data_IF_472662809566
#
_entry.id   IF_472662809566
#
_cell.length_a   1.000
_cell.length_b   1.000
_cell.length_c   1.000
_cell.angle_alpha   90.00
_cell.angle_beta   90.00
_cell.angle_gamma   90.00
#
_symmetry.space_group_name_H-M   'P 1'
#
loop_
_entity.id
_entity.type
_entity.pdbx_description
1 polymer ?
#
# COMPACT_ATOMS: atom_id res chain seq x y z
N UNK A 1 -5.00 19.16 23.29
CA UNK A 1 -5.34 20.35 21.88
C UNK A 1 -5.41 19.17 20.83
N UNK A 2 -6.66 19.12 20.08
CA UNK A 2 -6.83 17.88 19.48
C UNK A 2 -6.32 18.59 17.96
N UNK A 3 -5.41 17.70 16.98
CA UNK A 3 -5.11 17.68 15.52
C UNK A 3 -5.95 18.15 15.14
N UNK A 4 -7.15 17.90 15.17
CA UNK A 4 -8.37 18.23 14.14
C UNK A 4 -8.75 19.70 14.23
N UNK A 5 -7.85 20.98 14.96
CA UNK A 5 -8.14 22.27 15.39
C UNK A 5 -7.34 23.25 14.83
N UNK A 6 -6.13 22.19 13.71
CA UNK A 6 -5.00 22.55 13.02
C UNK A 6 -5.61 22.71 11.32
N UNK A 7 -5.30 23.82 10.83
CA UNK A 7 -5.35 23.90 9.25
C UNK A 7 -4.75 22.66 8.71
N UNK A 8 -5.43 22.29 7.33
CA UNK A 8 -5.19 21.43 6.74
C UNK A 8 -4.02 21.44 6.43
N UNK A 9 -3.13 22.79 6.07
CA UNK A 9 -1.59 23.21 5.75
C UNK A 9 -0.84 22.99 7.07
N UNK A 10 -1.37 22.90 7.65
CA UNK A 10 -0.08 22.78 8.94
C UNK A 10 0.02 20.90 8.94
N UNK A 11 -1.03 20.38 9.67
CA UNK A 11 -1.73 19.31 9.11
C UNK A 11 -0.54 18.35 8.16
N UNK A 12 -0.81 18.58 6.76
CA UNK A 12 0.29 18.08 5.72
C UNK A 12 1.39 17.98 6.30
N UNK A 13 2.23 19.42 6.64
CA UNK A 13 3.37 19.70 6.81
C UNK A 13 4.08 18.80 8.55
N UNK A 14 2.88 18.50 9.37
CA UNK A 14 3.36 17.82 10.65
C UNK A 14 3.35 16.45 10.15
N UNK A 15 2.76 16.11 9.28
CA UNK A 15 2.40 14.41 8.62
C UNK A 15 3.38 14.21 7.91
N UNK A 16 4.14 15.15 6.68
CA UNK A 16 5.61 15.09 6.28
C UNK A 16 6.80 15.07 7.11
N UNK A 17 6.63 15.25 7.65
CA UNK A 17 7.99 15.22 9.20
C UNK A 17 7.78 14.16 10.66
N UNK A 18 6.76 13.52 10.17
CA UNK A 18 6.69 12.08 10.78
C UNK A 18 6.88 11.19 10.17
N UNK A 19 7.43 9.69 11.18
CA UNK A 19 8.08 8.71 10.63
C UNK A 19 6.77 7.98 9.47
N UNK A 20 6.61 6.97 8.76
CA UNK A 20 6.15 6.46 8.23
C UNK A 20 4.78 5.50 9.13
N UNK A 21 4.91 4.64 9.88
CA UNK A 21 5.00 4.06 10.91
C UNK A 21 3.78 4.88 11.85
N UNK A 22 4.47 6.17 12.33
CA UNK A 22 3.68 6.87 13.50
C UNK A 22 2.27 7.63 12.43
N UNK A 23 2.55 8.01 10.93
CA UNK A 23 1.26 8.32 9.66
C UNK A 23 0.42 7.42 10.07
N UNK A 24 0.61 6.13 9.78
CA UNK A 24 0.26 5.06 9.68
C UNK A 24 -0.95 4.77 11.23
N UNK A 25 -0.16 5.00 12.41
CA UNK A 25 -0.42 5.25 13.58
C UNK A 25 -1.27 6.09 13.70
N UNK A 26 -1.12 7.22 13.51
CA UNK A 26 -2.11 8.48 13.36
C UNK A 26 -3.73 8.33 12.51
N UNK A 27 -3.52 7.41 11.01
CA UNK A 27 -4.45 7.44 10.26
C UNK A 27 -5.37 5.96 10.87
N UNK A 28 -5.21 5.17 11.67
CA UNK A 28 -5.43 4.27 12.60
C UNK A 28 -6.07 4.72 13.75
N UNK A 29 -6.01 5.59 14.36
CA UNK A 29 -6.64 6.35 15.25
C UNK A 29 -7.51 7.45 14.56
N UNK A 30 -7.40 8.39 13.19
CA UNK A 30 -7.93 9.21 13.21
C UNK A 30 -8.25 9.10 11.46
N UNK A 31 -9.42 8.11 11.04
CA UNK A 31 -9.04 7.79 9.13
C UNK A 31 -10.06 9.31 8.93
N UNK A 32 -10.61 10.55 9.56
CA UNK A 32 -10.73 11.42 8.72
C UNK A 32 -9.22 12.71 8.23
N UNK A 33 -8.46 12.12 8.97
CA UNK A 33 -7.04 12.64 7.81
C UNK A 33 -6.28 12.17 6.66
N UNK A 34 -7.47 10.46 6.53
CA UNK A 34 -7.29 9.87 5.16
C UNK A 34 -6.72 10.65 4.09
N UNK A 35 -7.91 11.66 3.95
CA UNK A 35 -7.42 12.60 2.79
C UNK A 35 -6.24 13.41 2.23
N UNK A 36 -5.76 14.09 4.26
CA UNK A 36 -4.75 14.41 4.05
C UNK A 36 -3.53 13.89 4.00
N UNK A 37 -3.45 12.92 4.05
CA UNK A 37 -2.52 11.99 4.27
C UNK A 37 -1.83 11.47 2.80
N UNK A 38 -3.13 11.44 2.34
CA UNK A 38 -2.43 11.27 0.29
C UNK A 38 -1.42 12.23 -0.09
N UNK A 39 -1.38 13.28 0.32
CA UNK A 39 -0.19 14.57 -0.55
C UNK A 39 1.15 14.19 0.54
N UNK A 40 0.95 13.67 1.47
CA UNK A 40 2.18 13.77 2.23
C UNK A 40 2.88 12.18 1.81
N UNK A 41 1.59 11.13 1.80
CA UNK A 41 2.01 9.65 1.46
C UNK A 41 2.73 9.32 0.06
N UNK A 42 2.22 10.19 -0.48
CA UNK A 42 2.63 9.97 -2.17
C UNK A 42 4.13 10.29 -2.69
N UNK A 43 4.07 11.64 -1.83
CA UNK A 43 6.02 11.72 -2.35
C UNK A 43 6.74 10.78 -1.20
N UNK A 44 6.40 9.62 -0.47
CA UNK A 44 7.02 8.35 0.68
C UNK A 44 7.08 7.70 -0.58
N UNK A 45 8.75 7.02 -1.11
CA UNK A 45 8.35 5.57 -2.20
C UNK A 45 8.33 4.83 -1.05
N UNK A 46 7.00 4.09 -0.32
CA UNK A 46 6.31 3.18 0.35
C UNK A 46 6.61 1.91 -0.45
N UNK A 47 6.76 0.78 0.15
CA UNK A 47 6.84 -1.03 -0.39
C UNK A 47 5.48 -0.90 0.30
N UNK A 48 4.81 -1.24 -0.68
CA UNK A 48 3.76 -2.22 -0.22
C UNK A 48 3.82 -3.67 0.19
N UNK A 49 4.89 -4.19 -0.50
CA UNK A 49 4.96 -5.87 -0.42
C UNK A 49 5.04 -6.32 1.32
N UNK A 50 5.69 -5.89 2.22
CA UNK A 50 5.75 -6.30 3.55
C UNK A 50 3.90 -6.62 3.64
N UNK A 51 2.83 -5.24 3.72
CA UNK A 51 1.88 -5.57 3.77
C UNK A 51 0.94 -6.47 3.21
N UNK A 52 1.11 -6.50 1.94
CA UNK A 52 0.49 -7.72 0.73
C UNK A 52 1.26 -9.00 1.29
N UNK A 53 1.79 -8.98 1.81
CA UNK A 53 2.47 -10.37 2.53
C UNK A 53 2.10 -10.79 3.45
N UNK A 54 1.81 -9.76 4.47
CA UNK A 54 1.09 -10.34 5.97
C UNK A 54 -0.35 -9.89 5.89
N UNK A 55 -0.91 -9.21 4.83
CA UNK A 55 -2.07 -9.47 4.40
C UNK A 55 -3.41 -8.31 4.86
N UNK A 56 -2.39 -7.39 5.67
CA UNK A 56 -2.99 -6.18 6.03
C UNK A 56 -3.17 -4.82 5.18
N UNK A 57 -5.07 -5.58 4.94
CA UNK A 57 -5.78 -4.66 3.95
C UNK A 57 -5.97 -3.22 4.48
N UNK A 58 -5.57 -2.56 5.87
CA UNK A 58 -5.93 -1.41 6.01
C UNK A 58 -4.62 -0.80 5.99
N UNK A 59 -3.85 -0.60 5.91
CA UNK A 59 -2.17 -0.58 5.01
C UNK A 59 -2.32 -0.58 3.51
N UNK A 60 -2.56 -1.76 3.02
CA UNK A 60 -2.80 -1.93 2.10
C UNK A 60 -3.55 -0.64 1.44
N UNK A 61 -4.65 -0.57 1.71
CA UNK A 61 -5.62 0.37 1.43
C UNK A 61 -5.21 1.87 1.39
N UNK A 62 -4.22 2.17 2.48
CA UNK A 62 -3.75 3.13 2.74
C UNK A 62 -3.06 4.05 1.67
N UNK A 63 -2.24 2.45 1.33
CA UNK A 63 -1.10 3.15 0.77
C UNK A 63 -1.28 2.99 -0.80
N UNK A 64 -2.41 2.23 -1.50
CA UNK A 64 -3.44 2.07 -2.27
C UNK A 64 -4.66 3.17 -2.40
N UNK A 65 -4.15 4.42 -2.25
CA UNK A 65 -5.32 5.55 -2.61
C UNK A 65 -5.34 6.16 -4.10
N UNK A 66 -6.27 6.74 -4.50
CA UNK A 66 -6.49 6.82 -5.73
C UNK A 66 -5.73 7.60 -6.24
N UNK A 67 -4.69 6.87 -7.30
CA UNK A 67 -3.51 7.49 -8.13
C UNK A 67 -2.05 7.33 -7.52
N UNK A 68 -2.28 6.46 -6.59
CA UNK A 68 -0.69 5.49 -6.16
C UNK A 68 -0.87 4.52 -6.81
N UNK A 69 0.36 4.11 -7.22
CA UNK A 69 1.24 3.64 -8.08
C UNK A 69 0.97 1.87 -7.63
N UNK A 70 0.11 1.05 -8.01
CA UNK A 70 -0.18 -0.36 -7.06
C UNK A 70 1.41 -1.03 -7.50
N UNK A 71 1.71 -1.26 -8.21
CA UNK A 71 2.93 -2.24 -8.70
C UNK A 71 4.38 -1.35 -8.43
N UNK A 72 4.18 -0.42 -6.90
CA UNK A 72 5.29 0.23 -6.76
C UNK A 72 5.87 -0.64 -5.51
N UNK A 73 6.92 -1.36 -5.98
CA UNK A 73 8.22 -2.15 -5.12
C UNK A 73 9.32 -1.57 -5.41
N UNK A 74 9.99 -1.54 -4.02
CA UNK A 74 11.40 -1.09 -3.91
C UNK A 74 12.35 -2.08 -4.56
N UNK A 75 12.18 -3.21 -4.73
CA UNK A 75 12.90 -4.33 -5.66
C UNK A 75 12.32 -4.98 -6.71
N UNK A 76 13.10 -5.19 -7.01
CA UNK A 76 13.16 -5.23 -8.76
C UNK A 76 12.94 -6.82 -8.76
N UNK A 77 12.65 -7.65 -7.72
CA UNK A 77 12.12 -9.52 -8.19
C UNK A 77 10.65 -9.35 -7.22
N UNK A 78 9.45 -9.04 -7.71
CA UNK A 78 8.63 -9.10 -7.31
C UNK A 78 7.58 -7.99 -7.37
N UNK A 79 6.15 -8.56 -7.73
CA UNK A 79 4.99 -7.33 -7.58
C UNK A 79 4.19 -7.27 -6.18
N UNK A 80 3.63 -6.51 -5.48
CA UNK A 80 2.82 -6.29 -4.67
C UNK A 80 1.84 -7.88 -4.72
N UNK A 81 1.26 -7.53 -6.06
CA UNK A 81 0.16 -8.47 -6.27
C UNK A 81 0.89 -10.02 -6.37
N UNK A 82 2.20 -10.41 -6.76
CA UNK A 82 2.72 -12.01 -6.58
C UNK A 82 2.69 -12.04 -4.93
N UNK A 83 3.24 -11.49 -4.09
CA UNK A 83 3.16 -11.52 -3.11
C UNK A 83 2.01 -11.74 -2.09
N UNK A 84 0.89 -11.06 -2.08
CA UNK A 84 -0.12 -11.04 -1.75
C UNK A 84 -0.71 -12.79 -2.32
N UNK A 85 -0.57 -13.24 -3.64
CA UNK A 85 -1.04 -13.92 -4.58
C UNK A 85 -0.28 -15.24 -3.75
N UNK A 86 0.94 -15.22 -3.59
CA UNK A 86 1.63 -16.36 -2.98
C UNK A 86 1.13 -16.70 -1.61
N UNK A 87 0.70 -15.77 -1.06
CA UNK A 87 0.53 -15.86 0.64
C UNK A 87 -1.27 -16.26 0.79
N UNK A 88 -2.20 -16.20 -0.72
CA UNK A 88 -3.67 -16.55 -0.37
C UNK A 88 -3.85 -15.31 0.05
N UNK A 89 -3.23 -13.83 -0.05
CA UNK A 89 -4.60 -13.20 0.59
C UNK A 89 -5.07 -12.67 -0.19
N UNK A 90 -6.04 -13.09 -0.46
CA UNK A 90 -7.44 -13.01 -1.64
C UNK A 90 -8.26 -11.52 -1.38
N UNK A 91 -8.22 -10.83 -0.63
CA UNK A 91 -8.85 -9.48 -0.26
C UNK A 91 -7.41 -8.39 -0.67
N UNK A 92 -6.25 -9.09 -0.52
CA UNK A 92 -5.38 -8.03 -1.20
C UNK A 92 -5.44 -7.79 -2.17
N UNK A 93 -5.42 -9.25 -2.70
CA UNK A 93 -5.05 -9.64 -4.14
C UNK A 93 -6.43 -8.81 -4.94
N UNK A 94 -7.55 -9.14 -4.37
CA UNK A 94 -8.80 -8.01 -5.14
C UNK A 94 -8.44 -6.37 -5.43
N UNK A 95 -7.96 -5.89 -3.93
CA UNK A 95 -7.36 -4.47 -3.66
C UNK A 95 -6.48 -4.04 -4.51
N UNK A 96 -5.73 -4.42 -4.89
CA UNK A 96 -4.43 -4.81 -5.82
C UNK A 96 -5.24 -3.98 -6.98
N UNK A 97 -5.60 -5.14 -7.58
CA UNK A 97 -6.43 -5.73 -9.03
C UNK A 97 -7.65 -4.21 -9.13
N UNK A 98 -8.31 -3.83 -8.30
CA UNK A 98 -8.98 -2.43 -8.36
C UNK A 98 -8.56 -1.05 -8.64
N UNK A 99 -7.14 -1.18 -8.04
CA UNK A 99 -6.50 -0.05 -8.26
C UNK A 99 -5.54 -0.39 -9.79
N UNK A 100 -5.68 -1.35 -10.50
CA UNK A 100 -4.99 -1.31 -11.54
C UNK A 100 -3.23 -1.98 -11.66
N UNK A 101 -2.80 -2.59 -10.38
CA UNK A 101 -2.06 -3.64 -10.47
C UNK A 101 -1.89 -4.68 -11.18
N UNK A 102 -0.66 -4.79 -12.14
CA UNK A 102 -0.63 -5.21 -13.32
C UNK A 102 -0.20 -6.98 -13.08
N UNK A 103 -0.88 -7.82 -13.66
CA UNK A 103 -1.06 -9.04 -13.40
C UNK A 103 0.15 -9.59 -14.38
N UNK A 104 0.58 -9.08 -15.08
CA UNK A 104 1.40 -9.33 -16.19
C UNK A 104 3.00 -9.20 -15.80
N UNK A 105 3.45 -8.82 -14.64
CA UNK A 105 4.66 -7.87 -14.45
C UNK A 105 5.63 -9.30 -14.94
N UNK A 106 5.78 -9.39 -16.04
CA UNK A 106 7.00 -10.40 -16.34
C UNK A 106 8.05 -10.53 -15.17
N UNK A 107 7.74 -11.56 -14.34
CA UNK A 107 9.02 -11.78 -13.66
C UNK A 107 10.18 -12.04 -14.10
N UNK A 108 11.11 -12.04 -14.29
CA UNK A 108 12.37 -12.28 -14.99
C UNK A 108 12.58 -14.16 -14.51
N UNK A 109 11.95 -14.79 -13.95
CA UNK A 109 11.88 -15.73 -13.77
C UNK A 109 10.14 -16.44 -14.35
N UNK A 110 10.61 -17.38 -15.71
CA UNK A 110 9.79 -17.54 -16.23
C UNK A 110 8.75 -17.82 -15.91
N UNK A 111 7.70 -17.78 -14.94
CA UNK A 111 6.68 -18.17 -14.01
C UNK A 111 5.77 -16.93 -13.39
N UNK A 112 4.73 -17.34 -14.47
CA UNK A 112 3.82 -16.40 -13.97
C UNK A 112 2.58 -15.93 -12.62
N UNK A 113 2.83 -14.89 -11.45
CA UNK A 113 2.07 -15.02 -10.37
C UNK A 113 0.97 -16.32 -10.18
N UNK A 114 -0.17 -16.51 -11.08
CA UNK A 114 -0.57 -17.54 -10.96
C UNK A 114 -0.74 -18.73 -10.94
N UNK A 115 0.84 -19.41 -11.20
CA UNK A 115 1.28 -20.29 -11.13
C UNK A 115 1.78 -20.47 -9.58
N UNK A 116 2.43 -19.92 -8.71
CA UNK A 116 2.43 -19.73 -7.28
C UNK A 116 1.51 -19.82 -7.04
N UNK A 117 0.23 -19.23 -6.83
CA UNK A 117 -1.25 -19.40 -6.19
C UNK A 117 -1.66 -20.36 -6.87
N UNK A 118 -1.68 -21.39 -8.06
CA UNK A 118 -2.30 -22.23 -8.19
C UNK A 118 -1.20 -23.76 -7.50
N UNK A 119 -0.17 -23.51 -7.55
CA UNK A 119 0.47 -24.40 -6.50
C UNK A 119 0.68 -24.45 -4.99
N UNK A 120 -0.29 -23.70 -4.04
CA UNK A 120 -0.29 -23.50 -2.64
C UNK A 120 -2.00 -23.97 -2.41
N UNK A 121 -2.66 -23.49 -3.39
CA UNK A 121 -4.20 -24.08 -3.25
C UNK A 121 -4.26 -26.05 -3.08
#
# INVERSE_FOLDING_TARGET
MSLLALSSELLIIILAELEVEDVISVLETHPDLYQISFHSLRSRRLDLRPYCTSGDIFRVRLLLQPGADADNSSFHFGTPLSDAAANGREEVVKLLLEHGARVDHELHFKHQPLHVAAKKG
#
